data_IF_709069543706
#
_entry.id   IF_709069543706
#
_cell.length_a   1.000
_cell.length_b   1.000
_cell.length_c   1.000
_cell.angle_alpha   90.00
_cell.angle_beta   90.00
_cell.angle_gamma   90.00
#
_symmetry.space_group_name_H-M   'P 1'
#
loop_
_entity.id
_entity.type
_entity.pdbx_description
1 polymer ?
#
# COMPACT_ATOMS: atom_id res chain seq x y z
N UNK A 1 -40.44 -47.15 33.00
CA UNK A 1 -39.52 -45.91 32.55
C UNK A 1 -38.12 -46.07 31.79
N UNK A 2 -38.33 -44.78 30.63
CA UNK A 2 -37.76 -44.47 29.79
C UNK A 2 -36.98 -43.13 29.85
N UNK A 3 -35.62 -43.39 30.15
CA UNK A 3 -34.80 -42.48 29.96
C UNK A 3 -34.81 -41.53 28.51
N UNK A 4 -34.88 -39.88 28.82
CA UNK A 4 -34.75 -39.24 27.46
C UNK A 4 -33.44 -39.09 27.10
N UNK A 5 -32.63 -39.05 25.59
CA UNK A 5 -31.79 -38.75 25.54
C UNK A 5 -30.94 -37.30 25.95
N UNK A 6 -30.06 -37.15 26.37
CA UNK A 6 -29.42 -36.06 26.68
C UNK A 6 -28.89 -34.85 25.20
N UNK A 7 -29.52 -34.26 24.91
CA UNK A 7 -28.90 -33.34 23.57
C UNK A 7 -27.92 -32.38 24.05
N UNK A 8 -26.68 -32.31 24.53
CA UNK A 8 -25.95 -31.35 24.86
C UNK A 8 -25.52 -30.37 23.30
N UNK A 9 -25.92 -29.83 23.19
CA UNK A 9 -25.95 -28.19 22.21
C UNK A 9 -24.46 -27.91 22.17
N UNK A 10 -23.73 -28.57 20.95
CA UNK A 10 -22.28 -28.11 21.29
C UNK A 10 -22.25 -26.54 20.40
N UNK A 11 -21.85 -25.94 21.51
CA UNK A 11 -21.92 -24.47 21.22
C UNK A 11 -20.45 -24.08 20.15
N UNK A 12 -20.94 -22.97 18.96
CA UNK A 12 -20.13 -22.94 18.12
C UNK A 12 -18.14 -22.73 18.62
N UNK A 13 -17.77 -23.53 18.65
CA UNK A 13 -15.98 -23.68 18.76
C UNK A 13 -15.48 -22.51 17.55
N UNK A 14 -15.49 -21.01 18.13
CA UNK A 14 -14.71 -19.88 17.95
C UNK A 14 -13.30 -20.04 17.58
N UNK A 15 -13.14 -20.97 16.20
CA UNK A 15 -11.77 -21.46 16.27
C UNK A 15 -11.15 -19.91 16.15
N UNK A 16 -10.00 -18.97 17.12
CA UNK A 16 -9.38 -17.72 16.79
C UNK A 16 -8.78 -18.35 15.46
N UNK A 17 -8.31 -17.20 14.01
CA UNK A 17 -7.74 -17.58 13.38
C UNK A 17 -6.17 -17.42 13.74
N UNK A 18 -5.32 -18.25 13.25
CA UNK A 18 -4.25 -18.60 13.36
C UNK A 18 -3.66 -17.57 12.22
N UNK A 19 -2.41 -16.84 12.96
CA UNK A 19 -1.37 -15.42 12.18
C UNK A 19 -0.64 -16.52 11.18
N UNK A 20 -0.54 -16.09 10.09
CA UNK A 20 0.00 -16.62 8.53
C UNK A 20 1.46 -16.79 9.01
N UNK A 21 2.70 -17.24 8.70
CA UNK A 21 3.99 -17.29 9.12
C UNK A 21 4.78 -16.20 9.14
N UNK A 22 4.32 -14.95 8.05
CA UNK A 22 4.98 -14.06 7.48
C UNK A 22 3.93 -12.51 8.39
N UNK A 23 2.97 -13.06 8.85
CA UNK A 23 2.61 -11.69 10.29
C UNK A 23 3.24 -11.70 10.91
N UNK A 24 3.65 -13.59 11.95
CA UNK A 24 4.34 -13.58 12.71
C UNK A 24 5.84 -13.41 13.01
N UNK A 25 6.45 -13.07 11.69
CA UNK A 25 7.70 -12.53 11.41
C UNK A 25 7.37 -11.25 11.56
N UNK A 26 6.75 -10.66 10.92
CA UNK A 26 6.46 -9.08 10.82
C UNK A 26 6.15 -8.29 12.38
N UNK A 27 5.60 -9.16 13.32
CA UNK A 27 5.58 -8.63 14.44
C UNK A 27 6.81 -8.82 15.21
N UNK A 28 7.42 -10.14 14.98
CA UNK A 28 8.93 -10.15 15.85
C UNK A 28 9.70 -9.08 15.30
N UNK A 29 9.80 -8.56 14.56
CA UNK A 29 11.33 -7.50 13.82
C UNK A 29 11.77 -6.87 14.96
N UNK A 30 12.60 -6.47 15.26
CA UNK A 30 13.34 -5.41 15.85
C UNK A 30 12.54 -3.80 15.34
N UNK A 31 12.45 -3.05 16.01
CA UNK A 31 11.49 -1.82 15.82
C UNK A 31 12.16 -0.74 14.65
N UNK A 32 13.67 -1.20 14.34
CA UNK A 32 13.96 -0.07 13.20
C UNK A 32 14.18 -0.93 12.26
N UNK A 33 13.64 -2.33 11.37
CA UNK A 33 13.39 -3.07 10.81
C UNK A 33 12.57 -3.18 10.48
N UNK A 34 11.01 -3.35 11.44
CA UNK A 34 9.88 -2.79 10.81
C UNK A 34 9.18 -1.60 10.82
N UNK A 35 10.28 -0.74 10.97
CA UNK A 35 9.76 1.24 10.29
C UNK A 35 10.49 0.95 8.98
N UNK A 36 11.65 0.37 8.67
CA UNK A 36 12.05 0.53 7.82
C UNK A 36 11.51 -0.80 6.49
N UNK A 37 10.75 -1.85 6.74
CA UNK A 37 9.90 -2.24 5.77
C UNK A 37 8.37 -1.40 6.03
N UNK A 38 7.99 -1.01 6.57
CA UNK A 38 6.88 -0.23 6.39
C UNK A 38 7.05 1.31 5.70
N UNK A 39 8.06 1.44 5.63
CA UNK A 39 9.03 3.19 4.52
C UNK A 39 9.05 2.45 3.07
N UNK A 40 9.06 1.10 3.25
CA UNK A 40 8.73 0.83 1.83
C UNK A 40 7.56 0.42 1.17
N UNK A 41 6.53 0.27 2.41
CA UNK A 41 5.05 0.45 2.13
C UNK A 41 4.78 2.00 1.76
N UNK A 42 4.33 2.55 2.35
CA UNK A 42 4.08 4.02 2.54
C UNK A 42 5.25 5.21 3.60
N UNK A 43 5.68 6.26 2.48
CA UNK A 43 6.60 7.33 2.87
C UNK A 43 6.16 7.66 4.13
N UNK A 44 4.72 7.90 5.00
CA UNK A 44 4.60 8.53 5.35
C UNK A 44 5.06 7.80 7.26
N UNK A 45 6.28 8.51 7.83
CA UNK A 45 7.06 8.55 9.01
C UNK A 45 5.58 8.35 10.01
N UNK A 46 4.65 9.33 10.04
CA UNK A 46 3.61 9.04 11.00
C UNK A 46 2.63 7.78 10.94
N UNK A 47 2.14 7.70 10.21
CA UNK A 47 1.41 6.00 9.54
C UNK A 47 2.45 4.85 10.20
N UNK A 48 3.92 5.18 10.09
CA UNK A 48 4.56 4.27 10.50
C UNK A 48 5.03 3.37 11.51
N UNK A 49 5.01 5.04 12.34
CA UNK A 49 4.87 4.72 14.06
C UNK A 49 3.86 4.47 14.49
N UNK A 50 2.59 5.03 13.84
CA UNK A 50 1.51 4.31 14.14
C UNK A 50 0.96 2.88 14.20
N UNK A 51 1.67 2.20 13.44
CA UNK A 51 1.46 0.89 13.26
C UNK A 51 2.22 0.29 14.03
N UNK A 52 3.54 0.57 14.16
CA UNK A 52 4.33 0.42 15.42
C UNK A 52 4.16 0.45 16.86
N UNK A 53 3.24 0.97 17.05
CA UNK A 53 2.96 1.28 18.42
C UNK A 53 1.80 0.18 18.76
N UNK A 54 0.93 -0.22 17.76
CA UNK A 54 -0.11 -1.43 18.04
C UNK A 54 0.54 -2.83 17.77
N UNK A 55 1.94 -3.02 17.57
CA UNK A 55 2.10 -4.42 17.49
C UNK A 55 1.66 -5.06 18.94
N UNK A 56 1.31 -6.17 19.45
CA UNK A 56 1.80 -6.95 17.64
C UNK A 56 0.26 -7.30 17.31
N UNK A 57 0.33 -7.41 15.93
CA UNK A 57 -1.04 -8.02 15.93
C UNK A 57 -1.50 -9.44 15.51
N UNK A 58 -2.75 -10.28 15.95
CA UNK A 58 -3.35 -11.05 15.91
C UNK A 58 -3.79 -11.89 14.18
N UNK A 59 -4.57 -10.91 13.73
CA UNK A 59 -4.86 -11.71 12.73
C UNK A 59 -3.76 -10.63 11.19
N UNK A 60 -4.30 -10.59 10.23
CA UNK A 60 -4.04 -10.01 8.66
C UNK A 60 -4.45 -8.66 8.67
N UNK A 61 -6.19 -9.40 9.11
CA UNK A 61 -7.28 -8.22 8.96
C UNK A 61 -6.94 -7.41 10.31
N UNK A 62 -6.21 -7.45 11.67
CA UNK A 62 -6.38 -6.16 12.77
C UNK A 62 -5.15 -5.40 11.96
N UNK A 63 -4.18 -6.08 11.39
CA UNK A 63 -3.07 -5.08 10.81
C UNK A 63 -3.48 -3.93 9.51
N UNK A 64 -4.54 -4.78 8.99
CA UNK A 64 -5.42 -4.00 7.98
C UNK A 64 -6.76 -3.06 8.44
N UNK A 65 -6.76 -3.09 9.76
CA UNK A 65 -7.83 -2.28 9.95
C UNK A 65 -6.62 -1.36 11.01
N UNK A 66 -5.93 -1.35 11.72
CA UNK A 66 -4.60 -0.61 12.28
C UNK A 66 -4.11 0.25 11.02
N UNK A 67 -3.90 -0.39 10.04
CA UNK A 67 -3.24 0.59 8.94
C UNK A 67 -4.36 1.27 7.99
N UNK A 68 -5.47 1.03 8.36
CA UNK A 68 -6.76 2.12 7.63
C UNK A 68 -6.74 3.01 8.87
N UNK A 69 -7.43 2.74 10.05
CA UNK A 69 -7.48 4.14 10.81
C UNK A 69 -5.87 4.98 10.82
N UNK A 70 -4.76 4.48 11.24
CA UNK A 70 -3.66 5.04 10.98
C UNK A 70 -3.58 6.24 10.53
N UNK A 71 -3.79 5.46 8.86
CA UNK A 71 -4.15 6.54 7.52
C UNK A 71 -5.44 7.52 7.77
N UNK A 72 -6.42 7.81 8.28
CA UNK A 72 -7.93 7.94 8.71
C UNK A 72 -7.32 9.06 9.83
N UNK A 73 -6.56 8.86 10.36
CA UNK A 73 -5.71 9.93 11.73
C UNK A 73 -4.11 10.60 10.76
N UNK A 74 -4.37 10.61 9.74
CA UNK A 74 -3.09 11.57 9.42
C UNK A 74 -3.54 13.21 9.37
N UNK A 75 -2.57 14.13 9.62
CA UNK A 75 -2.41 15.43 9.34
C UNK A 75 -2.56 15.69 7.51
N UNK A 76 -3.08 16.93 7.58
CA UNK A 76 -2.96 16.86 5.93
C UNK A 76 -1.49 16.95 5.44
N UNK A 77 -0.42 17.56 6.51
CA UNK A 77 1.06 17.33 6.34
C UNK A 77 1.47 15.97 6.37
N UNK A 78 1.19 15.06 7.27
CA UNK A 78 1.26 13.93 7.10
C UNK A 78 1.11 12.75 5.87
N UNK A 79 -0.12 13.42 5.66
CA UNK A 79 -0.65 12.96 3.99
C UNK A 79 -0.17 13.01 3.03
N UNK A 80 0.59 14.57 3.02
CA UNK A 80 1.51 15.05 1.94
C UNK A 80 2.59 14.05 2.10
N UNK A 81 3.33 14.00 2.86
CA UNK A 81 4.26 13.24 3.24
C UNK A 81 4.07 11.97 2.62
N UNK A 82 3.46 11.41 3.08
CA UNK A 82 3.25 9.40 2.80
C UNK A 82 3.08 9.71 1.37
N UNK A 83 1.99 10.89 0.66
CA UNK A 83 1.83 10.86 -1.14
C UNK A 83 2.99 11.12 -1.90
N UNK A 84 4.09 11.78 -1.28
CA UNK A 84 5.49 12.32 -1.69
C UNK A 84 6.14 11.04 -2.12
N UNK A 85 5.97 10.31 -1.66
CA UNK A 85 7.02 8.50 -1.73
C UNK A 85 6.48 7.87 -3.26
N UNK A 86 5.09 8.68 -4.05
CA UNK A 86 4.60 7.64 -5.19
C UNK A 86 5.05 8.67 -6.33
N UNK A 87 5.28 7.80 -7.42
CA UNK A 87 5.54 8.00 -8.69
C UNK A 87 4.45 7.95 -9.33
N UNK A 88 4.70 9.11 -10.49
CA UNK A 88 3.32 9.26 -11.12
C UNK A 88 2.71 8.26 -12.17
N UNK A 89 1.62 8.50 -12.27
CA UNK A 89 0.88 7.26 -13.05
C UNK A 89 1.32 7.57 -14.74
N UNK A 90 1.77 6.51 -15.02
CA UNK A 90 2.37 6.73 -16.65
C UNK A 90 3.77 6.58 -16.45
N UNK A 91 4.13 7.12 -15.67
CA UNK A 91 5.48 7.01 -15.27
C UNK A 91 6.63 6.27 -14.15
N UNK A 92 6.33 5.10 -13.96
CA UNK A 92 6.53 4.20 -13.36
C UNK A 92 8.21 4.34 -12.96
N UNK A 93 8.54 3.98 -11.48
CA UNK A 93 10.23 4.47 -11.12
C UNK A 93 11.10 3.32 -12.03
N UNK A 94 12.00 3.80 -12.80
CA UNK A 94 12.99 3.01 -13.34
C UNK A 94 13.65 1.98 -12.29
N UNK A 95 13.25 0.89 -12.79
CA UNK A 95 14.12 -0.45 -12.34
C UNK A 95 13.19 -1.25 -11.18
N UNK A 96 11.96 -0.12 -10.49
CA UNK A 96 10.87 -0.67 -9.57
C UNK A 96 10.21 -1.48 -10.19
N UNK A 97 9.97 -2.93 -9.93
CA UNK A 97 8.93 -3.94 -10.38
C UNK A 97 7.50 -3.32 -9.35
N UNK A 98 7.35 -3.31 -8.78
CA UNK A 98 5.84 -2.66 -7.44
C UNK A 98 5.61 -1.58 -8.18
N UNK A 99 6.61 -0.26 -8.71
CA UNK A 99 6.12 0.46 -9.33
C UNK A 99 4.87 0.43 -10.54
N UNK A 100 6.05 -0.51 -11.04
CA UNK A 100 6.01 -0.89 -12.95
C UNK A 100 4.04 -2.23 -12.65
N UNK A 101 4.19 -2.92 -11.54
CA UNK A 101 3.05 -3.72 -11.90
C UNK A 101 1.61 -3.11 -10.85
N UNK A 102 1.79 -2.02 -10.54
CA UNK A 102 0.84 -1.02 -9.69
C UNK A 102 0.39 -0.55 -10.97
N UNK A 103 1.11 -0.02 -12.08
CA UNK A 103 0.69 0.26 -12.93
C UNK A 103 0.14 -0.52 -14.23
N UNK A 104 0.53 -1.27 -14.37
CA UNK A 104 0.05 -2.58 -15.16
C UNK A 104 -0.97 -1.84 -16.38
N UNK A 105 -1.94 -1.10 -16.14
CA UNK A 105 -3.26 -0.49 -16.87
C UNK A 105 -2.83 0.46 -17.30
N UNK A 106 -1.64 1.22 -17.60
CA UNK A 106 -1.22 1.72 -18.29
C UNK A 106 -0.36 0.94 -19.30
N UNK A 107 0.55 -0.11 -19.22
CA UNK A 107 1.04 -1.34 -19.92
C UNK A 107 0.23 -1.34 -21.54
N UNK A 108 0.87 -1.11 -22.44
CA UNK A 108 -0.09 -0.93 -24.02
C UNK A 108 -1.11 0.09 -24.22
N UNK A 109 -0.95 1.38 -23.45
CA UNK A 109 -1.42 2.18 -23.75
C UNK A 109 -1.24 3.03 -24.99
N UNK A 110 -1.99 3.35 -25.16
CA UNK A 110 -1.60 4.49 -26.86
C UNK A 110 -0.96 5.41 -26.78
N UNK A 111 0.27 5.94 -27.46
CA UNK A 111 0.78 7.05 -26.90
C UNK A 111 -0.24 8.47 -26.87
N UNK A 112 -1.28 8.48 -27.46
CA UNK A 112 -2.54 9.44 -27.34
C UNK A 112 -2.94 9.87 -25.70
N UNK A 113 -3.35 8.14 -25.90
CA UNK A 113 -3.61 8.42 -23.99
C UNK A 113 -2.03 8.57 -23.23
N UNK A 114 -1.57 8.29 -23.23
CA UNK A 114 -0.02 8.68 -22.20
C UNK A 114 0.02 10.21 -22.35
N UNK A 115 -0.05 10.59 -24.02
CA UNK A 115 0.15 12.24 -23.49
C UNK A 115 -1.31 13.10 -23.13
N UNK A 116 -2.23 12.65 -23.20
CA UNK A 116 -3.33 13.01 -22.29
C UNK A 116 -2.67 13.19 -20.65
N UNK A 117 -2.83 11.45 -20.72
CA UNK A 117 -2.13 11.15 -19.55
C UNK A 117 -1.42 12.35 -18.54
N UNK A 118 -0.32 12.36 -18.99
CA UNK A 118 0.57 13.46 -18.62
C UNK A 118 0.07 14.62 -18.78
N UNK A 119 -0.72 15.35 -19.74
CA UNK A 119 -0.75 16.44 -19.78
C UNK A 119 -2.01 16.85 -18.58
N UNK A 120 -2.98 15.71 -17.83
CA UNK A 120 -3.84 16.03 -17.06
C UNK A 120 -3.23 15.37 -15.37
N UNK A 121 -1.99 14.89 -15.49
CA UNK A 121 -1.37 14.83 -14.24
C UNK A 121 -0.83 16.03 -13.90
N UNK A 122 -0.64 16.91 -14.63
CA UNK A 122 0.50 18.33 -14.79
C UNK A 122 -0.28 19.35 -14.31
N UNK A 123 -1.46 19.03 -15.39
CA UNK A 123 -2.37 20.31 -14.71
C UNK A 123 -3.12 19.81 -12.86
N UNK A 124 -3.21 18.41 -12.48
CA UNK A 124 -3.66 17.70 -10.88
C UNK A 124 -2.63 18.40 -10.54
N UNK A 125 -1.23 18.43 -10.50
CA UNK A 125 -0.08 18.33 -9.29
C UNK A 125 -0.23 20.38 -9.70
N UNK A 126 -0.26 20.79 -10.30
CA UNK A 126 -0.53 22.46 -10.62
C UNK A 126 -1.57 23.14 -9.31
N UNK A 127 -2.95 22.03 -9.65
CA UNK A 127 -4.05 22.01 -8.99
C UNK A 127 -4.11 21.72 -7.65
N UNK A 128 -3.89 20.81 -7.19
CA UNK A 128 -3.52 20.47 -5.87
C UNK A 128 -2.20 19.98 -4.66
N UNK A 129 -1.43 20.40 -5.80
CA UNK A 129 0.18 20.50 -5.21
C UNK A 129 0.83 19.10 -4.72
N UNK A 130 0.00 18.17 -5.09
CA UNK A 130 0.78 16.41 -5.03
C UNK A 130 0.46 15.74 -6.49
N UNK A 131 1.11 14.72 -6.26
CA UNK A 131 0.95 14.30 -7.80
C UNK A 131 -0.78 12.99 -7.74
N UNK A 132 -0.85 12.60 -8.56
CA UNK A 132 -2.41 11.89 -8.95
C UNK A 132 -2.54 10.50 -8.48
N UNK A 133 -2.93 10.30 -7.34
CA UNK A 133 -2.73 8.88 -6.50
C UNK A 133 -4.07 7.79 -6.54
N UNK A 134 -4.08 6.69 -7.32
CA UNK A 134 -5.07 6.08 -7.35
C UNK A 134 -4.32 4.66 -7.30
N UNK A 135 -5.56 3.88 -6.53
CA UNK A 135 -5.25 2.22 -6.41
C UNK A 135 -5.37 1.57 -8.09
N UNK A 136 -4.27 2.02 -8.63
CA UNK A 136 -4.69 1.13 -9.95
C UNK A 136 -4.66 -0.22 -10.15
N UNK A 137 -4.46 -0.79 -9.22
CA UNK A 137 -4.29 -2.69 -9.37
C UNK A 137 -5.91 -2.78 -9.81
N UNK A 138 -5.73 -3.43 -10.99
CA UNK A 138 -6.84 -4.03 -11.59
C UNK A 138 -7.82 -2.71 -12.73
N UNK A 139 -7.39 -1.50 -12.74
CA UNK A 139 -7.83 -0.28 -13.84
C UNK A 139 -6.96 -0.54 -14.92
N UNK A 140 -7.88 0.00 -16.14
CA UNK A 140 -7.39 -0.11 -16.58
C UNK A 140 -6.78 1.20 -17.11
N UNK A 141 -6.31 1.87 -18.27
CA UNK A 141 -5.82 3.32 -18.78
C UNK A 141 -6.75 4.02 -18.61
N UNK A 142 -7.39 3.65 -19.14
CA UNK A 142 -9.06 4.84 -19.52
C UNK A 142 -10.01 5.06 -18.57
N UNK A 143 -9.80 4.09 -17.38
CA UNK A 143 -10.52 4.14 -16.23
C UNK A 143 -9.89 5.12 -15.19
N UNK A 144 -8.31 4.79 -15.39
CA UNK A 144 -7.75 5.83 -14.45
C UNK A 144 -7.83 7.33 -15.31
N UNK A 145 -7.23 7.58 -16.54
CA UNK A 145 -7.86 8.74 -16.86
C UNK A 145 -9.29 9.48 -16.57
N UNK A 146 -10.20 8.83 -17.11
CA UNK A 146 -11.63 9.64 -16.47
C UNK A 146 -11.81 9.38 -15.04
N UNK A 147 -11.06 8.94 -13.85
CA UNK A 147 -10.93 9.24 -12.46
C UNK A 147 -9.91 10.25 -12.62
N UNK A 148 -9.30 10.88 -13.19
CA UNK A 148 -8.29 11.95 -13.39
C UNK A 148 -9.14 13.09 -13.49
N UNK A 149 -9.83 13.33 -14.86
CA UNK A 149 -10.44 14.17 -15.33
C UNK A 149 -11.49 14.17 -14.48
N UNK A 150 -12.18 13.51 -13.73
CA UNK A 150 -13.35 13.63 -12.73
C UNK A 150 -13.05 14.36 -11.82
N UNK A 151 -11.80 13.94 -10.94
CA UNK A 151 -10.75 14.35 -9.62
C UNK A 151 -10.47 15.77 -10.12
N UNK A 152 -10.02 15.83 -11.41
CA UNK A 152 -9.95 17.69 -11.41
C UNK A 152 -10.98 18.48 -11.21
N UNK A 153 -11.75 18.00 -10.95
CA UNK A 153 -13.34 19.08 -10.79
C UNK A 153 -13.68 19.50 -9.49
N UNK A 154 -12.96 18.20 -8.39
CA UNK A 154 -13.27 18.57 -7.00
C UNK A 154 -12.36 19.71 -6.45
N UNK A 155 -13.30 19.95 -5.24
CA UNK A 155 -12.17 21.51 -4.16
C UNK A 155 -11.05 20.23 -3.77
N UNK A 156 -9.94 20.94 -3.43
CA UNK A 156 -8.86 20.55 -2.58
C UNK A 156 -9.50 19.70 -1.37
N UNK A 157 -10.44 20.06 -0.43
CA UNK A 157 -10.56 19.07 0.48
C UNK A 157 -11.46 18.03 -0.18
N UNK A 158 -12.16 17.95 -0.76
CA UNK A 158 -12.60 16.46 -1.37
C UNK A 158 -11.78 16.03 -2.47
N UNK A 159 -10.67 16.31 -2.60
CA UNK A 159 -9.35 15.61 -3.67
C UNK A 159 -8.61 14.85 -2.17
N UNK A 160 -8.49 15.64 -1.13
CA UNK A 160 -7.39 15.27 -0.21
C UNK A 160 -8.45 13.75 0.65
N UNK A 161 -9.72 13.97 0.61
CA UNK A 161 -10.26 12.40 1.07
C UNK A 161 -9.92 11.57 0.02
N UNK A 162 -10.18 11.90 -1.09
CA UNK A 162 -10.53 10.39 -1.93
C UNK A 162 -8.92 10.09 -2.01
N UNK A 163 -7.61 11.01 -2.25
CA UNK A 163 -6.54 10.79 -2.24
C UNK A 163 -6.13 9.80 -1.12
N UNK A 164 -6.10 10.12 0.29
CA UNK A 164 -6.35 9.27 1.68
C UNK A 164 -7.11 7.86 1.55
N UNK A 165 -8.30 7.83 0.89
CA UNK A 165 -8.75 6.61 0.70
C UNK A 165 -7.87 5.75 -1.13
N UNK A 166 -7.76 6.39 -1.46
CA UNK A 166 -6.90 5.41 -2.07
C UNK A 166 -5.63 5.33 -1.97
N UNK A 167 -4.79 5.67 -1.34
CA UNK A 167 -3.30 5.62 -0.34
C UNK A 167 -3.72 4.60 0.41
N UNK A 168 -4.71 4.64 1.20
CA UNK A 168 -4.97 3.37 2.13
C UNK A 168 -5.25 1.90 1.55
N UNK A 169 -5.90 2.37 0.16
CA UNK A 169 -6.07 1.07 -0.86
C UNK A 169 -4.94 0.39 -0.68
N UNK A 170 -3.91 1.22 -1.62
CA UNK A 170 -2.55 0.97 -1.90
C UNK A 170 -1.50 0.30 -0.58
N UNK A 171 -1.64 0.92 0.01
CA UNK A 171 -0.94 -0.06 1.41
C UNK A 171 -1.37 -0.91 1.84
N UNK A 172 -2.82 -1.13 2.12
CA UNK A 172 -3.28 -2.42 2.04
C UNK A 172 -3.01 -3.76 0.93
N UNK A 173 -2.65 -3.17 0.04
CA UNK A 173 -2.20 -4.01 -0.98
C UNK A 173 -0.99 -4.88 -0.70
N UNK A 174 -0.10 -3.57 -0.42
CA UNK A 174 1.46 -3.93 -0.29
C UNK A 174 1.84 -4.60 1.07
N UNK A 175 0.95 -3.74 2.20
CA UNK A 175 0.98 -4.87 3.82
C UNK A 175 0.43 -6.31 3.19
N UNK A 176 -0.47 -6.71 2.72
CA UNK A 176 -0.93 -8.16 2.06
C UNK A 176 0.42 -8.94 1.60
N UNK A 177 0.77 -8.33 0.71
CA UNK A 177 1.79 -8.65 -0.46
C UNK A 177 3.20 -9.16 1.11
N UNK A 178 3.78 -8.09 1.58
CA UNK A 178 4.69 -8.26 2.89
C UNK A 178 4.21 -9.51 4.00
N UNK A 179 2.90 -9.59 4.07
CA UNK A 179 2.91 -10.53 5.25
C UNK A 179 1.97 -11.69 5.15
N UNK A 180 1.80 -12.03 3.64
CA UNK A 180 1.15 -13.28 2.92
C UNK A 180 2.60 -13.85 2.25
N UNK A 181 3.44 -13.72 1.78
CA UNK A 181 4.48 -13.90 1.37
C UNK A 181 5.58 -14.18 2.22
N UNK A 182 6.15 -15.45 2.41
CA UNK A 182 7.40 -15.73 3.03
C UNK A 182 8.65 -15.02 2.37
N UNK A 183 9.01 -13.69 2.32
CA UNK A 183 9.83 -13.04 1.34
C UNK A 183 11.17 -13.51 2.62
N UNK A 184 12.00 -14.66 1.96
CA UNK A 184 13.02 -14.90 2.67
C UNK A 184 14.07 -13.29 2.90
N UNK A 185 14.63 -13.43 3.39
CA UNK A 185 15.18 -11.59 3.95
C UNK A 185 16.16 -11.46 2.85
N UNK A 186 16.43 -11.67 1.91
CA UNK A 186 17.47 -11.38 0.57
C UNK A 186 17.04 -10.30 -0.15
N UNK A 187 15.85 -10.05 -0.80
CA UNK A 187 15.06 -9.41 -1.38
C UNK A 187 14.95 -8.01 -1.63
N UNK A 188 15.30 -6.98 -0.23
CA UNK A 188 15.13 -5.79 -0.16
C UNK A 188 16.46 -5.48 0.47
N UNK A 189 17.63 -5.61 -0.02
CA UNK A 189 18.84 -5.28 0.37
C UNK A 189 19.82 -5.50 -1.17
N UNK A 190 20.51 -4.52 -1.53
CA UNK A 190 21.52 -4.83 -2.34
C UNK A 190 21.87 -5.78 -3.41
N UNK A 191 21.87 -6.00 -4.14
CA UNK A 191 22.68 -6.61 -5.80
C UNK A 191 23.03 -5.15 -5.99
N UNK A 192 23.89 -4.05 -5.75
CA UNK A 192 24.70 -3.06 -6.21
C UNK A 192 26.23 -2.82 -5.11
N UNK A 193 27.31 -3.72 -5.20
CA UNK A 193 28.33 -3.26 -5.06
C UNK A 193 29.10 -3.40 -6.05
N UNK A 194 29.78 -2.03 -6.70
CA UNK A 194 30.74 -2.27 -7.63
C UNK A 194 32.06 -3.31 -7.71
N UNK A 195 32.65 -4.47 -8.10
CA UNK A 195 33.99 -4.69 -8.31
C UNK A 195 35.11 -4.01 -8.29
N UNK A 196 35.70 -3.08 -7.19
CA UNK A 196 37.05 -2.55 -7.67
C UNK A 196 37.59 -3.71 -7.76
N UNK A 197 38.63 -3.09 -8.96
CA UNK A 197 40.50 -3.73 -9.39
C UNK A 197 40.09 -5.17 -9.60
N UNK A 198 40.83 -5.64 -10.56
CA UNK A 198 42.02 -6.17 -10.45
C UNK A 198 43.19 -5.83 -12.21
N UNK A 199 44.28 -4.77 -11.95
CA UNK A 199 44.95 -4.82 -12.48
C UNK A 199 45.84 -5.68 -12.66
N UNK A 200 46.15 -6.24 -13.90
CA UNK A 200 47.37 -6.51 -14.35
C UNK A 200 47.24 -6.63 -16.46
#
# INVERSE_FOLDING_TARGET
MRSPPSTATEAPVTSTPTPTPGLVRFNTLPDSEFLALLHEVCAGRTWGRKLLAHRPYATEDALFAAADTAMGELTDTDLAEAMAGHPPIGRPKPGDPVSSREQRGMAGASEALRAEMLELNLAYQGRFGHVFLICATGATGEEMLDALKERLTHTPEQERAVARTELGKINRIRLARLVTHDLAAGDLVARDFPAEGDHS
#
